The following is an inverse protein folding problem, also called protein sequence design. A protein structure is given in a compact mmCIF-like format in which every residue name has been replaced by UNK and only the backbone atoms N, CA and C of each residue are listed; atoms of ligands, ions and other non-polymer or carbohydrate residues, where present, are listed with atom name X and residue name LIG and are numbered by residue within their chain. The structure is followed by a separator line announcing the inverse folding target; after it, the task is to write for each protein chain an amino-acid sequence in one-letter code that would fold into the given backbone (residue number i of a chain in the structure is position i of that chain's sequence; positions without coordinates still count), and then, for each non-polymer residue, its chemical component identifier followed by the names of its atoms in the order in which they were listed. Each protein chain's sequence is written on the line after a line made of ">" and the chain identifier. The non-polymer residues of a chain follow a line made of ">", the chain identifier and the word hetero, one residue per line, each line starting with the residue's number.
data_IF_951669784041
#
_entry.id   IF_951669784041
#
_cell.length_a   1.000
_cell.length_b   1.000
_cell.length_c   1.000
_cell.angle_alpha   90.00
_cell.angle_beta   90.00
_cell.angle_gamma   90.00
#
_symmetry.space_group_name_H-M   'P 1'
#
loop_
_entity.id
_entity.type
_entity.pdbx_description
1 polymer ?
#
# COMPACT_ATOMS: atom_id res chain seq x y z
N UNK A 1 40.83 -3.19 20.73
CA UNK A 1 39.10 -3.08 20.94
C UNK A 1 39.01 -2.23 20.05
N UNK A 2 39.36 -0.99 19.84
CA UNK A 2 38.80 0.34 18.86
C UNK A 2 38.50 -0.19 17.42
N UNK A 3 39.50 -1.00 17.20
CA UNK A 3 39.76 -1.12 15.35
C UNK A 3 37.90 -1.81 15.06
N UNK A 4 37.94 -3.14 15.67
CA UNK A 4 36.32 -4.23 15.85
C UNK A 4 35.22 -3.52 15.81
N UNK A 5 35.16 -2.76 16.72
CA UNK A 5 33.98 -2.21 16.85
C UNK A 5 33.25 -0.89 16.26
N UNK A 6 34.61 0.07 15.39
CA UNK A 6 34.10 0.57 14.33
C UNK A 6 33.79 0.08 12.59
N UNK A 7 34.47 -1.08 12.89
CA UNK A 7 34.15 -2.08 11.38
C UNK A 7 32.61 -2.43 11.20
N UNK A 8 32.36 -3.12 13.01
CA UNK A 8 31.33 -3.83 13.15
C UNK A 8 29.94 -2.55 13.02
N UNK A 9 30.40 -0.88 13.48
CA UNK A 9 29.30 0.01 13.39
C UNK A 9 29.16 0.62 11.47
N UNK A 10 30.43 0.68 11.29
CA UNK A 10 30.29 0.89 9.78
C UNK A 10 29.34 -0.54 8.98
N UNK A 11 29.86 -2.02 9.37
CA UNK A 11 28.76 -2.90 8.76
C UNK A 11 27.32 -2.56 8.94
N UNK A 12 27.06 -2.12 10.07
CA UNK A 12 25.78 -1.84 10.33
C UNK A 12 25.01 -0.55 9.99
N UNK A 13 25.75 0.10 10.01
CA UNK A 13 25.72 1.16 9.05
C UNK A 13 25.57 1.43 7.56
N UNK A 14 26.54 0.62 6.77
CA UNK A 14 26.11 0.05 5.87
C UNK A 14 25.66 -1.01 5.14
N UNK A 15 24.47 -1.58 5.91
CA UNK A 15 23.90 -2.52 5.99
C UNK A 15 22.53 -2.10 6.53
N UNK A 16 22.16 -0.93 6.95
CA UNK A 16 21.33 -0.04 6.76
C UNK A 16 20.96 0.59 5.56
N UNK A 17 22.16 1.14 5.49
CA UNK A 17 21.89 2.23 3.48
C UNK A 17 21.13 0.92 3.05
N UNK A 18 21.62 -0.17 2.76
CA UNK A 18 21.31 -0.43 1.96
C UNK A 18 20.02 -1.35 2.14
N UNK A 19 19.42 -1.43 3.23
CA UNK A 19 18.31 -1.95 3.26
C UNK A 19 17.52 -0.84 2.93
N UNK A 20 17.11 0.38 2.81
CA UNK A 20 16.43 1.27 2.11
C UNK A 20 16.45 1.53 1.02
N UNK A 21 17.73 0.84 -0.06
CA UNK A 21 17.51 1.08 -1.06
C UNK A 21 16.87 -0.23 -2.01
N UNK A 22 16.50 -1.40 -1.47
CA UNK A 22 15.78 -2.07 -1.62
C UNK A 22 14.50 -2.17 -1.41
N UNK A 23 14.33 -1.40 -0.49
CA UNK A 23 12.82 -1.20 0.03
C UNK A 23 11.86 -0.27 -1.22
N UNK A 24 10.91 -1.29 -1.47
CA UNK A 24 9.76 -0.12 -2.28
C UNK A 24 9.62 0.68 -2.01
N UNK A 25 8.90 1.23 -0.53
CA UNK A 25 8.75 2.90 -0.30
C UNK A 25 9.80 3.74 -0.59
N UNK A 26 10.99 3.46 -0.77
CA UNK A 26 12.23 4.38 -0.51
C UNK A 26 13.11 3.92 -1.40
N UNK A 27 12.90 3.36 -1.89
CA UNK A 27 14.52 2.55 -3.21
C UNK A 27 14.20 2.38 -4.40
N UNK A 28 15.22 1.31 -5.00
CA UNK A 28 15.40 1.31 -6.46
C UNK A 28 14.33 0.61 -6.82
N UNK A 29 13.47 -0.06 -6.09
CA UNK A 29 12.36 -0.72 -6.62
C UNK A 29 10.74 0.34 -6.77
N UNK A 30 10.56 1.41 -6.16
CA UNK A 30 9.89 1.99 -6.51
C UNK A 30 10.66 2.73 -7.40
N UNK A 31 11.11 3.38 -7.59
CA UNK A 31 12.15 4.23 -8.97
C UNK A 31 11.84 3.30 -10.19
N UNK A 32 12.14 2.12 -10.16
CA UNK A 32 12.05 0.99 -10.80
C UNK A 32 10.72 0.88 -11.39
N UNK A 33 9.41 1.15 -10.84
CA UNK A 33 8.38 1.00 -11.27
C UNK A 33 7.92 2.24 -11.80
N UNK A 34 8.79 3.67 -11.22
CA UNK A 34 8.33 4.81 -12.67
C UNK A 34 8.76 4.74 -13.55
N UNK A 35 10.15 4.04 -13.99
CA UNK A 35 10.86 3.77 -14.82
C UNK A 35 10.14 3.17 -15.85
N UNK A 36 9.37 1.80 -15.96
CA UNK A 36 8.47 1.36 -16.37
C UNK A 36 7.89 1.83 -16.98
N UNK A 37 6.90 2.45 -16.11
CA UNK A 37 5.70 3.68 -16.69
C UNK A 37 5.64 4.60 -17.39
N UNK A 38 7.13 4.86 -17.09
CA UNK A 38 7.68 5.88 -18.11
C UNK A 38 8.14 5.29 -19.74
N UNK A 39 8.69 4.09 -19.73
CA UNK A 39 8.72 3.08 -20.54
C UNK A 39 6.99 2.86 -21.55
N UNK A 40 6.31 2.36 -20.89
CA UNK A 40 5.43 2.25 -21.28
C UNK A 40 4.48 3.48 -22.07
N UNK A 41 4.81 4.58 -21.39
CA UNK A 41 4.42 6.09 -21.72
C UNK A 41 4.42 6.56 -23.07
N UNK A 42 5.72 6.00 -23.37
CA UNK A 42 6.72 6.80 -24.24
C UNK A 42 7.24 6.11 -25.24
N UNK A 43 7.28 4.86 -24.77
CA UNK A 43 7.85 3.51 -25.67
C UNK A 43 9.78 4.15 -25.95
N UNK A 44 9.90 5.07 -25.23
CA UNK A 44 11.43 5.16 -24.88
C UNK A 44 12.31 4.18 -24.40
N UNK A 45 12.83 3.69 -24.79
CA UNK A 45 13.50 2.11 -24.83
C UNK A 45 15.13 2.48 -23.56
N UNK A 46 15.56 3.90 -23.49
CA UNK A 46 15.87 3.90 -22.61
C UNK A 46 15.34 4.24 -20.94
N UNK A 47 14.38 4.61 -21.06
CA UNK A 47 13.71 3.96 -19.50
C UNK A 47 13.46 2.58 -19.43
N UNK A 48 13.35 1.18 -20.43
CA UNK A 48 13.75 0.46 -20.07
C UNK A 48 14.81 -0.28 -19.43
N UNK A 49 16.07 0.41 -20.10
CA UNK A 49 17.51 0.02 -20.04
C UNK A 49 17.67 0.65 -18.43
N UNK A 50 17.10 1.71 -18.05
CA UNK A 50 17.59 2.17 -16.79
C UNK A 50 16.90 1.11 -16.03
N UNK A 51 15.08 1.15 -15.98
CA UNK A 51 14.22 0.57 -15.16
C UNK A 51 15.46 -1.43 -15.01
N UNK A 52 15.94 -1.85 -16.24
CA UNK A 52 16.72 -2.99 -15.60
C UNK A 52 17.51 -2.55 -14.89
N UNK A 53 18.84 -1.32 -14.94
CA UNK A 53 19.81 -1.30 -14.02
C UNK A 53 19.55 -1.38 -12.60
N UNK A 54 18.19 -0.38 -12.02
CA UNK A 54 17.80 -0.54 -11.01
C UNK A 54 17.50 -1.75 -10.45
N UNK A 55 16.76 -2.78 -10.98
CA UNK A 55 16.17 -3.65 -10.65
C UNK A 55 17.48 -5.30 -10.42
N UNK A 56 18.62 -5.04 -11.39
CA UNK A 56 19.70 -5.56 -11.85
C UNK A 56 20.12 -5.40 -9.97
N UNK A 57 20.66 -4.00 -9.97
CA UNK A 57 21.12 -3.53 -8.34
C UNK A 57 20.34 -3.98 -7.55
N UNK A 58 19.11 -3.94 -7.31
CA UNK A 58 18.14 -4.58 -6.48
C UNK A 58 18.67 -6.22 -6.14
N UNK A 59 18.35 -6.51 -6.90
CA UNK A 59 18.64 -8.93 -6.80
C UNK A 59 20.13 -8.19 -6.75
N UNK A 60 21.44 -7.59 -7.08
CA UNK A 60 22.37 -7.82 -6.27
C UNK A 60 22.54 -7.41 -5.30
N UNK A 61 22.26 -6.69 -4.29
CA UNK A 61 21.81 -6.25 -3.26
C UNK A 61 21.79 -7.16 -2.34
N UNK A 62 20.09 -7.80 -2.76
CA UNK A 62 19.80 -8.81 -1.62
C UNK A 62 20.64 -10.05 -2.03
N UNK A 63 21.09 -10.50 -2.87
CA UNK A 63 22.23 -11.45 -2.60
C UNK A 63 23.22 -11.98 -1.80
N UNK A 64 23.69 -10.28 -1.55
CA UNK A 64 24.71 -9.63 -0.57
C UNK A 64 24.40 -9.56 0.67
N UNK A 65 23.12 -9.16 0.84
CA UNK A 65 22.67 -9.22 2.02
C UNK A 65 20.68 -9.41 2.34
N UNK A 66 21.03 -10.81 2.32
CA UNK A 66 19.82 -11.02 2.60
C UNK A 66 18.70 -10.64 3.32
N UNK A 67 17.90 -10.51 2.69
CA UNK A 67 16.24 -9.76 3.48
C UNK A 67 15.84 -10.74 4.11
N UNK A 68 15.25 -10.58 5.54
CA UNK A 68 14.21 -11.38 6.36
C UNK A 68 12.52 -10.92 6.59
N UNK A 69 12.76 -10.02 6.14
CA UNK A 69 11.29 -9.12 5.73
C UNK A 69 10.79 -9.47 4.60
N UNK A 70 9.25 -10.31 4.80
CA UNK A 70 7.93 -10.27 3.49
C UNK A 70 6.96 -9.12 3.73
N UNK A 71 8.05 -8.10 4.15
CA UNK A 71 6.95 -6.70 4.13
C UNK A 71 6.90 -6.20 2.83
N UNK A 72 5.58 -5.83 2.13
CA UNK A 72 5.42 -5.30 0.68
C UNK A 72 5.45 -3.98 0.29
N UNK A 73 6.11 -3.41 1.49
CA UNK A 73 6.66 -2.19 1.45
C UNK A 73 8.40 -1.98 1.73
N UNK A 74 8.71 -2.65 2.57
CA UNK A 74 10.22 -2.92 3.00
C UNK A 74 10.75 -3.89 3.12
N UNK A 75 10.31 -5.20 2.32
CA UNK A 75 10.47 -6.08 2.43
C UNK A 75 10.63 -6.99 0.79
N UNK A 76 10.57 -8.17 1.37
CA UNK A 76 10.97 -9.11 -0.12
C UNK A 76 9.70 -9.12 -0.99
N UNK A 77 8.38 -9.05 -0.48
CA UNK A 77 7.09 -8.90 -1.24
C UNK A 77 7.06 -7.54 -2.41
N UNK A 78 7.69 -6.41 -2.00
CA UNK A 78 7.81 -5.26 -2.81
C UNK A 78 8.57 -5.51 -3.94
N UNK A 79 10.27 -6.25 -3.76
CA UNK A 79 10.41 -6.63 -5.08
C UNK A 79 9.92 -7.62 -5.81
N UNK A 80 9.12 -8.95 -5.33
CA UNK A 80 8.98 -9.53 -5.72
C UNK A 80 7.48 -8.81 -6.73
N UNK A 81 6.83 -7.79 -6.22
CA UNK A 81 5.38 -7.12 -6.48
C UNK A 81 6.47 -6.10 -8.09
N UNK A 82 7.53 -5.50 -7.84
CA UNK A 82 8.43 -4.90 -8.71
C UNK A 82 8.49 -5.75 -9.91
N UNK A 83 9.12 -6.95 -9.34
CA UNK A 83 9.68 -7.74 -10.93
C UNK A 83 8.66 -8.37 -11.72
N UNK A 84 7.15 -8.46 -10.98
CA UNK A 84 6.15 -9.08 -11.40
C UNK A 84 5.93 -8.00 -12.27
N UNK A 85 5.28 -6.39 -12.02
CA UNK A 85 5.05 -5.32 -12.76
C UNK A 85 5.81 -5.38 -13.87
N UNK A 86 6.97 -5.01 -13.90
CA UNK A 86 8.12 -4.93 -15.04
C UNK A 86 8.67 -5.79 -15.74
N UNK A 87 7.87 -7.26 -15.46
CA UNK A 87 8.29 -8.68 -16.45
C UNK A 87 7.85 -8.42 -17.51
N UNK A 88 6.75 -7.74 -18.27
CA UNK A 88 6.32 -7.40 -19.55
C UNK A 88 5.78 -8.91 -19.80
N UNK A 89 4.21 -8.80 -18.91
CA UNK A 89 3.10 -9.94 -18.84
C UNK A 89 3.96 -11.61 -17.96
N UNK A 90 4.97 -11.38 -17.36
CA UNK A 90 5.22 -12.54 -17.32
C UNK A 90 6.58 -13.15 -17.97
N UNK A 91 6.91 -12.44 -18.66
CA UNK A 91 8.14 -12.56 -19.90
C UNK A 91 9.70 -12.94 -19.12
N UNK A 92 9.79 -11.45 -18.70
CA UNK A 92 10.90 -11.31 -18.14
C UNK A 92 11.48 -11.70 -16.06
N UNK A 93 12.27 -11.81 -15.47
CA UNK A 93 12.26 -11.84 -14.44
C UNK A 93 11.79 -12.79 -13.69
N UNK A 94 11.52 -14.15 -14.38
CA UNK A 94 10.42 -15.48 -13.99
C UNK A 94 11.67 -16.46 -13.23
N UNK A 95 12.54 -16.40 -13.65
CA UNK A 95 13.65 -16.99 -12.57
C UNK A 95 13.92 -17.14 -11.64
N UNK A 96 14.53 -15.78 -11.48
CA UNK A 96 14.00 -14.53 -10.02
C UNK A 96 13.05 -14.67 -8.60
N UNK A 97 12.13 -14.53 -10.11
CA UNK A 97 10.42 -14.48 -8.98
C UNK A 97 10.52 -16.11 -8.37
N UNK A 98 10.79 -16.93 -9.45
CA UNK A 98 10.64 -18.49 -8.42
C UNK A 98 11.48 -18.27 -7.31
N UNK A 99 13.00 -18.04 -7.49
CA UNK A 99 13.79 -18.21 -6.35
C UNK A 99 13.32 -17.42 -5.36
N UNK A 100 12.63 -16.03 -5.17
CA UNK A 100 12.24 -15.60 -3.93
C UNK A 100 11.31 -16.20 -3.79
N UNK A 101 10.03 -16.63 -4.28
CA UNK A 101 9.34 -18.19 -3.97
C UNK A 101 9.64 -18.88 -3.04
N UNK A 102 10.74 -19.81 -3.49
CA UNK A 102 11.34 -20.67 -3.12
C UNK A 102 11.98 -20.31 -1.44
N UNK A 103 12.43 -18.67 -1.61
CA UNK A 103 13.16 -18.71 0.26
C UNK A 103 12.26 -18.24 0.71
N UNK A 104 10.55 -17.83 0.17
CA UNK A 104 9.55 -17.84 1.08
C UNK A 104 9.01 -18.78 1.75
N UNK A 105 8.89 -19.84 0.61
CA UNK A 105 8.07 -21.27 1.10
C UNK A 105 8.78 -21.63 2.59
N UNK A 106 10.53 -21.56 2.25
CA UNK A 106 11.28 -22.14 3.86
C UNK A 106 11.09 -21.06 5.11
N UNK A 107 10.19 -19.91 5.02
CA UNK A 107 9.52 -19.51 6.26
C UNK A 107 8.06 -19.18 6.39
N UNK A 108 7.51 -19.56 5.47
CA UNK A 108 6.03 -19.52 5.46
C UNK A 108 5.54 -19.97 6.35
N UNK A 109 5.73 -21.81 6.84
CA UNK A 109 4.59 -22.18 7.86
C UNK A 109 5.69 -21.40 9.68
N UNK A 110 6.54 -21.06 9.69
CA UNK A 110 6.49 -20.75 11.08
C UNK A 110 6.18 -18.89 11.06
N UNK A 111 6.21 -18.49 10.10
CA UNK A 111 5.47 -17.20 9.57
C UNK A 111 3.69 -17.49 10.23
N UNK A 112 3.59 -18.37 9.52
CA UNK A 112 1.97 -18.37 9.54
C UNK A 112 1.66 -18.62 11.22
N UNK A 113 2.42 -20.16 11.79
CA UNK A 113 2.12 -20.09 12.79
C UNK A 113 1.88 -19.03 14.12
N UNK A 114 2.96 -18.38 13.90
CA UNK A 114 3.42 -16.85 14.84
C UNK A 114 2.41 -16.04 14.41
N UNK A 115 1.83 -15.88 13.02
CA UNK A 115 0.76 -14.72 12.73
C UNK A 115 -0.29 -15.72 13.57
N UNK A 116 -0.84 -16.87 13.74
CA UNK A 116 -2.00 -17.39 13.98
C UNK A 116 -1.75 -17.56 15.61
N UNK A 117 -0.96 -17.98 16.51
CA UNK A 117 -0.91 -17.46 17.55
C UNK A 117 -1.26 -15.89 18.58
N UNK A 118 -0.94 -15.14 17.29
CA UNK A 118 -1.22 -13.59 17.79
C UNK A 118 -2.81 -13.41 17.83
N UNK A 119 -3.29 -13.97 16.48
CA UNK A 119 -4.82 -13.93 16.75
C UNK A 119 -5.63 -13.92 17.92
N UNK A 120 -5.18 -14.89 18.96
CA UNK A 120 -5.72 -15.17 19.84
C UNK A 120 -5.55 -14.02 21.31
N UNK A 121 -4.02 -13.85 21.23
CA UNK A 121 -3.33 -12.49 22.20
C UNK A 121 -4.17 -11.64 22.23
N UNK A 122 -4.45 -10.83 22.94
CA UNK A 122 -4.42 -9.53 23.34
C UNK A 122 -3.54 -8.40 22.94
N UNK A 123 -2.67 -8.65 22.99
CA UNK A 123 -0.83 -8.08 22.89
C UNK A 123 -0.79 -8.22 21.24
N UNK A 124 -1.68 -7.76 20.32
CA UNK A 124 -1.16 -7.96 18.70
C UNK A 124 -0.56 -6.81 18.09
N UNK A 125 0.03 -6.95 17.39
CA UNK A 125 1.06 -5.59 16.97
C UNK A 125 0.56 -5.85 15.56
N UNK A 126 -0.04 -4.23 15.21
CA UNK A 126 -0.73 -3.95 14.03
C UNK A 126 0.34 -4.45 12.63
N UNK A 127 1.45 -3.91 12.72
CA UNK A 127 2.57 -4.30 11.90
C UNK A 127 2.74 -6.02 11.28
N UNK A 128 2.33 -6.67 12.04
CA UNK A 128 2.01 -8.22 11.40
C UNK A 128 0.78 -8.35 10.52
N UNK A 129 -0.40 -7.33 10.72
CA UNK A 129 -1.49 -8.02 10.18
C UNK A 129 -1.46 -6.56 8.91
N UNK A 130 -1.14 -5.92 8.48
CA UNK A 130 -1.43 -4.49 8.06
C UNK A 130 -0.56 -4.75 6.57
N UNK A 131 -1.42 -3.89 5.89
CA UNK A 131 -0.88 -3.41 4.41
C UNK A 131 0.82 -3.61 4.11
N UNK A 132 1.14 -2.75 4.98
CA UNK A 132 3.17 -2.17 4.78
C UNK A 132 3.32 -3.22 4.95
N UNK A 133 3.19 -3.45 6.22
CA UNK A 133 4.00 -4.43 7.01
C UNK A 133 3.93 -6.05 6.76
N UNK A 134 2.41 -6.10 6.87
CA UNK A 134 2.08 -7.52 7.27
C UNK A 134 1.64 -8.23 6.46
N UNK A 135 0.99 -9.17 6.93
CA UNK A 135 0.16 -10.66 6.33
C UNK A 135 -0.77 -9.89 5.04
N UNK A 136 -0.62 -8.86 5.22
CA UNK A 136 -2.79 -8.11 4.02
C UNK A 136 -1.16 -7.64 2.86
N UNK A 137 -0.66 -7.12 3.47
CA UNK A 137 0.71 -6.51 1.88
C UNK A 137 1.12 -7.78 1.41
N UNK A 138 1.22 -9.04 2.03
CA UNK A 138 1.86 -10.29 1.59
C UNK A 138 1.00 -10.58 0.69
N UNK A 139 -0.07 -10.93 0.95
CA UNK A 139 -1.55 -11.26 0.76
C UNK A 139 -1.44 -10.59 -0.71
N UNK A 140 -1.52 -9.36 -0.67
CA UNK A 140 -1.91 -8.67 -1.74
C UNK A 140 -0.63 -8.82 -2.93
N UNK A 141 0.44 -9.09 -2.51
CA UNK A 141 1.51 -9.38 -3.68
C UNK A 141 1.33 -11.12 -4.21
N UNK A 142 1.05 -11.56 -3.43
CA UNK A 142 0.93 -13.18 -4.09
C UNK A 142 -0.20 -13.03 -4.88
N UNK A 143 -1.21 -12.73 -4.86
CA UNK A 143 -2.41 -12.18 -5.50
C UNK A 143 -2.14 -11.78 -6.73
N UNK A 144 -1.50 -10.40 -6.64
CA UNK A 144 -0.70 -10.10 -8.00
C UNK A 144 0.29 -11.27 -9.25
N UNK A 145 1.08 -11.63 -7.82
CA UNK A 145 1.83 -12.56 -8.46
C UNK A 145 0.86 -13.79 -9.50
N UNK A 146 0.33 -14.35 -8.89
CA UNK A 146 -1.34 -14.60 -9.38
C UNK A 146 -1.63 -14.65 -10.67
N UNK A 147 -2.12 -13.22 -11.04
CA UNK A 147 -2.61 -12.74 -11.74
C UNK A 147 -1.56 -12.59 -12.79
N UNK A 148 -0.15 -12.16 -12.83
CA UNK A 148 0.87 -12.21 -13.69
C UNK A 148 1.24 -13.75 -14.16
N UNK A 149 1.70 -14.62 -13.53
CA UNK A 149 2.48 -15.38 -13.67
C UNK A 149 1.35 -17.21 -13.71
N UNK A 150 0.40 -17.03 -13.26
CA UNK A 150 -0.32 -17.52 -12.75
C UNK A 150 -0.28 -18.80 -11.82
N UNK A 151 -1.04 -19.69 -11.32
CA UNK A 151 -0.42 -20.97 -10.01
C UNK A 151 0.34 -21.39 -10.50
N UNK A 152 0.84 -21.46 -11.47
CA UNK A 152 2.23 -23.07 -11.70
C UNK A 152 3.52 -22.11 -11.92
N UNK A 153 3.81 -20.85 -11.16
CA UNK A 153 5.01 -20.03 -10.77
C UNK A 153 5.39 -20.83 -10.43
N UNK A 154 4.40 -21.01 -8.64
CA UNK A 154 5.21 -21.95 -7.46
C UNK A 154 4.32 -22.86 -7.28
N UNK A 155 4.17 -23.88 -6.71
CA UNK A 155 3.15 -25.22 -6.63
C UNK A 155 2.56 -25.01 -5.50
N UNK A 156 2.93 -24.05 -4.34
CA UNK A 156 2.51 -23.41 -2.85
C UNK A 156 1.63 -22.47 -3.36
N UNK A 157 1.58 -21.62 -4.17
CA UNK A 157 1.35 -20.26 -4.19
C UNK A 157 -0.41 -20.04 -3.88
N UNK A 158 -1.17 -21.04 -4.40
CA UNK A 158 -2.24 -21.00 -4.08
C UNK A 158 -2.42 -21.44 -2.27
N UNK A 159 -1.89 -22.16 -2.01
CA UNK A 159 -2.21 -22.57 -1.01
C UNK A 159 -1.42 -21.41 0.31
N UNK A 160 -0.54 -20.78 0.05
CA UNK A 160 -0.10 -19.65 0.67
C UNK A 160 -1.48 -18.81 0.72
N UNK A 161 -2.15 -18.48 -0.45
CA UNK A 161 -2.88 -17.00 -0.48
C UNK A 161 -4.30 -17.81 0.16
N UNK A 162 -4.68 -19.22 -0.03
CA UNK A 162 -5.35 -19.47 0.86
C UNK A 162 -5.82 -19.85 2.16
N UNK A 163 -4.45 -20.00 2.82
CA UNK A 163 -3.66 -19.91 4.38
C UNK A 163 -4.26 -18.45 4.61
N UNK A 164 -3.56 -17.71 4.16
CA UNK A 164 -3.33 -16.31 4.33
C UNK A 164 -4.98 -15.69 4.47
N UNK A 165 -6.06 -15.97 3.81
CA UNK A 165 -7.08 -15.30 3.26
C UNK A 165 -8.03 -16.00 4.51
N UNK A 166 -7.78 -17.33 4.62
CA UNK A 166 -8.45 -17.70 5.98
C UNK A 166 -8.07 -17.10 7.54
N UNK A 167 -6.50 -16.93 7.48
CA UNK A 167 -6.23 -16.52 8.50
C UNK A 167 -6.65 -14.82 8.81
N UNK A 168 -6.46 -14.29 7.74
CA UNK A 168 -7.00 -12.82 8.04
C UNK A 168 -8.66 -12.35 7.73
N UNK A 169 -9.20 -13.18 7.32
CA UNK A 169 -10.89 -13.67 7.68
C UNK A 169 -11.05 -13.47 9.17
N UNK A 170 -10.72 -14.82 9.52
CA UNK A 170 -10.60 -15.00 10.74
C UNK A 170 -10.32 -14.06 11.78
N UNK A 171 -9.34 -13.01 11.42
CA UNK A 171 -8.56 -11.83 12.70
C UNK A 171 -10.10 -11.68 12.79
N UNK A 172 -10.50 -11.04 11.13
CA UNK A 172 -11.32 -9.56 11.17
C UNK A 172 -13.06 -10.55 12.11
N UNK A 173 -13.47 -11.02 11.41
CA UNK A 173 -14.55 -11.92 12.28
C UNK A 173 -14.27 -11.91 13.93
N UNK A 174 -13.60 -12.49 14.24
CA UNK A 174 -13.61 -12.45 15.79
C UNK A 174 -13.19 -11.21 16.74
N UNK A 175 -12.91 -10.27 15.68
CA UNK A 175 -12.55 -8.86 16.30
C UNK A 175 -14.12 -8.37 16.46
N UNK A 176 -15.23 -8.36 15.12
CA UNK A 176 -15.94 -7.37 14.70
C UNK A 176 -17.50 -8.31 15.75
N UNK A 177 -17.00 -9.82 16.10
CA UNK A 177 -18.16 -10.31 16.64
C UNK A 177 -17.50 -10.39 18.15
N UNK A 178 -16.77 -10.04 18.60
CA UNK A 178 -16.65 -10.21 20.06
C UNK A 178 -16.54 -8.39 20.78
N UNK A 179 -16.22 -7.68 19.93
CA UNK A 179 -15.96 -5.90 20.04
C UNK A 179 -14.91 -5.98 20.62
N UNK A 180 -13.61 -6.76 20.76
CA UNK A 180 -12.50 -6.35 20.95
C UNK A 180 -11.72 -5.43 20.19
N UNK A 181 -11.39 -4.31 21.05
CA UNK A 181 -10.66 -3.24 20.04
C UNK A 181 -9.32 -3.38 20.51
N UNK A 182 -8.60 -3.43 19.87
CA UNK A 182 -6.98 -3.58 20.15
C UNK A 182 -6.43 -2.00 19.33
N UNK A 183 -5.21 -2.45 19.40
CA UNK A 183 -4.35 -1.06 18.37
C UNK A 183 -4.99 -1.03 16.77
N UNK A 184 -5.27 -2.55 16.63
CA UNK A 184 -5.18 -2.85 15.09
C UNK A 184 -6.53 -2.16 14.49
N UNK A 185 -7.03 -2.99 15.44
CA UNK A 185 -8.97 -2.39 15.20
C UNK A 185 -9.16 -1.02 15.57
N UNK A 186 -8.59 -0.54 16.14
CA UNK A 186 -9.49 1.09 16.72
C UNK A 186 -8.25 2.02 15.10
N UNK A 187 -7.17 1.51 14.63
CA UNK A 187 -7.06 2.02 13.14
C UNK A 187 -7.76 1.33 12.29
N UNK A 188 -8.31 2.67 11.42
CA UNK A 188 -8.73 2.83 10.76
C UNK A 188 -8.39 3.16 9.66
N UNK A 189 -7.27 2.97 9.33
CA UNK A 189 -6.36 3.69 8.14
C UNK A 189 -6.44 1.98 6.75
N UNK A 190 -5.58 2.64 5.83
CA UNK A 190 -5.23 1.88 4.50
C UNK A 190 -4.35 1.12 4.48
N UNK A 191 -3.34 1.86 5.19
CA UNK A 191 -2.12 1.47 5.16
C UNK A 191 -1.63 0.78 6.45
N UNK A 192 -1.84 0.71 7.65
CA UNK A 192 -1.65 0.19 9.06
C UNK A 192 -2.93 -0.52 9.80
N UNK A 193 -4.22 0.10 9.32
CA UNK A 193 -5.25 -0.29 9.98
C UNK A 193 -6.22 -1.41 9.11
N UNK A 194 -7.71 -1.60 10.03
CA UNK A 194 -8.47 -2.85 9.42
C UNK A 194 -9.00 -2.42 7.67
N UNK A 195 -8.62 -1.36 7.30
CA UNK A 195 -9.45 -1.11 5.98
C UNK A 195 -8.65 -1.70 4.93
N UNK A 196 -7.24 -1.88 5.02
CA UNK A 196 -6.35 -2.50 3.82
C UNK A 196 -6.59 -3.64 4.52
N UNK A 197 -6.56 -4.03 5.16
CA UNK A 197 -7.13 -5.83 5.38
C UNK A 197 -8.36 -6.46 4.88
N UNK A 198 -9.36 -5.43 5.11
CA UNK A 198 -10.74 -5.89 4.49
C UNK A 198 -10.70 -5.42 2.86
N UNK A 199 -10.07 -4.71 2.31
CA UNK A 199 -9.74 -4.54 0.79
C UNK A 199 -8.48 -5.71 0.46
N UNK A 200 -7.72 -6.25 1.03
CA UNK A 200 -7.11 -7.16 0.58
C UNK A 200 -8.21 -8.32 0.38
N UNK A 201 -8.96 -8.45 1.87
CA UNK A 201 -9.72 -9.93 1.55
C UNK A 201 -10.70 -9.66 0.32
N UNK A 202 -11.15 -8.71 -0.02
CA UNK A 202 -12.02 -8.48 -1.20
C UNK A 202 -11.51 -8.84 -1.87
N UNK A 203 -10.09 -7.96 -2.53
CA UNK A 203 -9.27 -8.52 -3.60
C UNK A 203 -9.20 -10.56 -3.47
N UNK A 204 -8.90 -10.83 -2.15
CA UNK A 204 -8.72 -12.14 -2.64
C UNK A 204 -10.26 -13.37 -3.06
N UNK A 205 -10.96 -12.42 -2.16
CA UNK A 205 -12.71 -12.86 -2.45
C UNK A 205 -12.82 -12.97 -4.41
N UNK A 206 -12.66 -11.73 -4.90
CA UNK A 206 -13.00 -11.70 -6.41
C UNK A 206 -12.23 -12.62 -7.25
N UNK A 207 -10.80 -13.21 -6.79
CA UNK A 207 -9.93 -14.07 -7.43
C UNK A 207 -10.61 -15.64 -7.23
N UNK A 208 -11.92 -15.48 -6.39
CA UNK A 208 -12.16 -17.23 -5.95
C UNK A 208 -11.29 -17.55 -5.25
N UNK A 209 -10.46 -16.95 -4.21
CA UNK A 209 -9.89 -17.64 -2.62
C UNK A 209 -11.57 -17.39 -1.76
N UNK A 210 -12.17 -18.16 -1.33
CA UNK A 210 -13.21 -18.04 -0.74
C UNK A 210 -13.24 -18.89 0.42
N UNK A 211 -13.55 -18.50 1.33
CA UNK A 211 -14.64 -19.59 2.68
C UNK A 211 -16.29 -19.43 2.48
N UNK A 212 -16.44 -19.71 3.18
CA UNK A 212 -18.27 -20.46 3.25
C UNK A 212 -18.98 -18.89 4.25
N UNK A 213 -17.50 -18.05 4.72
CA UNK A 213 -18.10 -17.14 6.02
C UNK A 213 -17.19 -15.55 5.23
N UNK A 214 -16.58 -15.81 4.21
CA UNK A 214 -16.15 -14.63 3.69
C UNK A 214 -16.82 -13.44 3.09
N UNK A 215 -17.83 -13.78 2.65
CA UNK A 215 -18.78 -12.94 1.92
C UNK A 215 -19.69 -12.31 2.84
N UNK A 216 -19.94 -12.85 3.88
CA UNK A 216 -20.62 -12.57 5.02
C UNK A 216 -19.67 -11.36 5.87
N UNK A 217 -18.45 -11.82 6.04
CA UNK A 217 -17.50 -11.12 6.65
C UNK A 217 -17.06 -9.70 5.83
N UNK A 218 -16.96 -9.66 4.52
CA UNK A 218 -17.42 -8.43 3.59
C UNK A 218 -18.33 -7.39 4.28
N UNK A 219 -19.58 -8.24 4.13
CA UNK A 219 -20.81 -7.38 4.74
C UNK A 219 -20.71 -6.59 5.57
N UNK A 220 -20.11 -7.29 7.02
CA UNK A 220 -19.99 -7.03 8.32
C UNK A 220 -19.32 -5.99 8.30
N UNK A 221 -17.93 -5.95 7.75
CA UNK A 221 -16.94 -5.30 7.60
C UNK A 221 -17.17 -3.63 6.87
N UNK A 222 -17.84 -4.22 5.44
CA UNK A 222 -19.11 -2.59 5.36
C UNK A 222 -19.59 -1.78 6.31
N UNK A 223 -20.39 -3.07 6.94
CA UNK A 223 -21.17 -2.34 7.74
C UNK A 223 -20.85 -1.61 9.20
N UNK A 224 -19.72 -1.58 9.57
CA UNK A 224 -18.93 -1.89 10.46
C UNK A 224 -18.50 -0.13 9.96
N UNK A 225 -17.28 0.27 8.37
CA UNK A 225 -17.04 1.16 7.93
C UNK A 225 -18.26 2.51 7.99
N UNK A 226 -18.98 1.89 7.31
CA UNK A 226 -20.10 2.92 7.24
C UNK A 226 -20.70 3.03 8.58
N UNK A 227 -20.55 2.11 9.53
CA UNK A 227 -21.00 2.83 11.24
C UNK A 227 -20.04 3.74 11.74
N UNK A 228 -18.91 3.80 11.39
CA UNK A 228 -17.36 4.34 11.76
C UNK A 228 -17.60 6.21 11.26
N UNK A 229 -18.58 6.29 10.35
CA UNK A 229 -18.75 7.72 10.06
C UNK A 229 -19.37 8.31 11.29
N UNK A 230 -18.72 9.89 11.15
CA UNK A 230 -19.36 10.79 11.97
C UNK A 230 -19.41 12.23 11.41
N UNK A 231 -19.91 13.13 11.63
CA UNK A 231 -19.74 14.36 11.67
C UNK A 231 -19.33 15.23 12.70
N UNK A 232 -18.38 16.06 11.97
CA UNK A 232 -17.39 16.78 12.62
C UNK A 232 -17.19 18.21 12.04
N UNK A 233 -17.24 18.82 12.31
CA UNK A 233 -17.07 20.46 11.66
C UNK A 233 -17.45 20.92 10.51
N UNK A 234 -18.84 20.19 10.47
CA UNK A 234 -19.67 21.00 9.40
C UNK A 234 -19.12 19.89 7.87
N UNK A 235 -18.58 18.38 8.39
CA UNK A 235 -18.34 17.34 7.04
C UNK A 235 -18.58 15.91 7.86
N UNK A 236 -18.75 15.08 6.52
CA UNK A 236 -18.93 13.90 7.34
C UNK A 236 -17.54 13.37 7.25
N UNK A 237 -17.31 12.15 8.22
CA UNK A 237 -15.61 12.18 8.00
C UNK A 237 -15.82 10.73 8.34
N UNK A 238 -14.83 10.07 8.16
CA UNK A 238 -13.94 8.71 9.03
C UNK A 238 -12.49 9.20 9.93
N UNK A 239 -12.68 9.07 10.90
CA UNK A 239 -11.40 9.36 11.79
C UNK A 239 -10.71 8.29 11.40
N UNK A 240 -9.21 8.98 12.25
CA UNK A 240 -7.89 7.98 11.87
C UNK A 240 -7.74 6.75 12.62
N UNK A 241 -8.82 6.82 14.05
CA UNK A 241 -8.77 5.91 15.03
C UNK A 241 -10.12 5.97 16.03
N UNK A 242 -11.20 5.01 16.45
CA UNK A 242 -11.97 4.91 17.44
C UNK A 242 -11.80 5.72 18.60
N UNK A 243 -10.67 5.42 18.94
CA UNK A 243 -10.52 5.97 20.34
C UNK A 243 -9.77 6.23 21.31
N UNK A 244 -9.09 7.50 20.18
CA UNK A 244 -8.37 8.85 20.13
C UNK A 244 -9.09 9.73 20.81
N UNK A 245 -8.93 10.49 21.83
CA UNK A 245 -9.47 11.52 22.43
C UNK A 245 -8.15 12.83 21.98
N UNK A 246 -7.71 13.84 22.06
CA UNK A 246 -8.57 14.44 20.52
C UNK A 246 -8.59 13.35 19.93
N UNK A 247 -9.66 14.05 19.01
CA UNK A 247 -10.29 12.93 17.44
C UNK A 247 -9.15 13.22 16.45
N UNK A 248 -8.61 12.37 15.76
CA UNK A 248 -7.44 12.38 15.03
C UNK A 248 -8.13 12.50 13.18
N UNK A 249 -8.01 13.13 12.60
CA UNK A 249 -8.42 13.18 10.61
C UNK A 249 -7.03 13.66 10.10
N UNK A 250 -7.46 12.81 8.99
CA UNK A 250 -6.57 13.19 7.53
C UNK A 250 -7.10 13.01 6.73
N UNK A 251 -7.26 13.83 5.64
CA UNK A 251 -7.34 13.42 4.15
C UNK A 251 -6.33 12.65 3.24
N UNK A 252 -6.08 11.71 3.47
CA UNK A 252 -5.03 10.34 2.59
C UNK A 252 -5.89 9.46 2.25
N UNK A 253 -4.27 8.81 1.35
CA UNK A 253 -4.80 7.50 1.10
C UNK A 253 -4.29 6.73 2.22
N UNK A 254 -3.42 6.81 2.70
CA UNK A 254 -2.95 5.91 4.39
C UNK A 254 -3.74 5.82 5.41
N UNK A 255 -4.80 7.30 5.69
CA UNK A 255 -5.46 7.23 6.84
C UNK A 255 -6.89 8.37 6.16
N UNK A 256 -7.93 8.27 7.20
CA UNK A 256 -8.90 9.16 6.72
C UNK A 256 -10.14 9.06 6.11
N UNK A 257 -10.82 9.78 5.31
CA UNK A 257 -11.67 9.58 4.70
C UNK A 257 -11.63 8.99 3.17
N UNK A 258 -10.94 9.67 2.34
CA UNK A 258 -10.52 9.56 1.59
C UNK A 258 -10.45 7.64 1.18
N UNK A 259 -8.96 7.59 1.75
CA UNK A 259 -8.32 5.84 1.66
C UNK A 259 -9.57 5.11 2.04
N UNK A 260 -10.45 5.13 3.15
CA UNK A 260 -11.40 4.18 3.63
C UNK A 260 -12.83 4.16 2.36
N UNK A 261 -12.83 5.89 1.69
CA UNK A 261 -13.56 5.33 0.66
C UNK A 261 -13.20 4.99 -0.96
N UNK A 262 -12.11 4.93 -0.95
CA UNK A 262 -12.08 3.90 -1.59
C UNK A 262 -12.21 2.24 -1.23
N UNK A 263 -12.15 2.05 -0.42
CA UNK A 263 -12.58 0.79 0.64
C UNK A 263 -13.88 -0.06 0.16
N UNK A 264 -14.80 1.17 0.61
CA UNK A 264 -16.00 1.21 0.71
C UNK A 264 -16.83 0.98 -1.04
N UNK A 265 -16.10 1.65 -1.62
CA UNK A 265 -16.31 1.64 -3.06
C UNK A 265 -15.72 0.32 -3.75
N UNK A 266 -14.86 -0.52 -3.41
CA UNK A 266 -14.04 -1.44 -3.99
C UNK A 266 -15.28 -2.43 -3.61
N UNK A 267 -15.66 -2.56 -2.08
CA UNK A 267 -16.71 -3.64 -1.40
C UNK A 267 -18.31 -3.45 -1.87
N UNK A 268 -18.31 -2.19 -2.28
CA UNK A 268 -20.17 -1.67 -3.03
C UNK A 268 -19.94 -2.63 -3.98
N UNK A 269 -18.92 -2.32 -4.77
CA UNK A 269 -18.94 -3.23 -5.95
C UNK A 269 -18.96 -4.56 -6.34
N UNK A 270 -18.13 -5.38 -5.05
CA UNK A 270 -18.25 -6.66 -5.09
C UNK A 270 -19.46 -7.22 -4.64
N UNK A 271 -20.02 -6.45 -3.73
CA UNK A 271 -21.31 -6.74 -3.30
C UNK A 271 -23.17 -6.47 -3.82
N UNK A 272 -22.55 -6.04 -5.06
CA UNK A 272 -23.34 -5.00 -6.01
C UNK A 272 -24.45 -4.38 -5.04
N UNK A 273 -23.74 -3.34 -3.71
CA UNK A 273 -24.82 -2.77 -2.96
C UNK A 273 -24.54 -1.22 -3.87
N UNK A 274 -24.87 -0.51 -4.60
CA UNK A 274 -25.04 0.85 -5.07
C UNK A 274 -25.48 1.64 -4.22
N UNK A 275 -26.12 1.44 -2.74
CA UNK A 275 -25.88 2.48 -1.90
C UNK A 275 -24.55 3.11 -0.88
N UNK A 276 -23.49 1.96 -0.98
CA UNK A 276 -22.45 1.56 -0.55
C UNK A 276 -21.21 2.57 -1.45
N UNK A 277 -21.61 2.07 -2.57
CA UNK A 277 -20.84 2.82 -3.69
C UNK A 277 -21.40 4.19 -3.76
N UNK A 278 -22.41 5.08 -3.25
CA UNK A 278 -22.68 6.15 -3.67
C UNK A 278 -22.68 6.97 -1.93
N UNK A 279 -22.42 6.57 -1.07
CA UNK A 279 -21.89 6.57 -0.04
C UNK A 279 -20.58 6.97 0.59
N UNK A 280 -19.28 6.11 -0.59
CA UNK A 280 -18.23 6.17 -1.23
C UNK A 280 -18.02 7.42 -1.44
N UNK A 281 -18.90 7.62 -2.64
CA UNK A 281 -18.72 9.14 -3.75
C UNK A 281 -18.86 10.17 -2.72
N UNK A 282 -19.96 9.99 -1.84
CA UNK A 282 -20.26 11.39 -1.05
C UNK A 282 -19.40 11.11 -0.43
N UNK A 283 -18.79 10.64 0.50
CA UNK A 283 -17.16 10.93 1.75
C UNK A 283 -16.52 11.35 0.90
N UNK A 284 -16.41 11.11 -0.18
CA UNK A 284 -14.90 11.67 -0.87
C UNK A 284 -15.11 13.07 -1.02
N UNK A 285 -16.52 13.45 -1.84
CA UNK A 285 -16.52 15.21 -2.05
C UNK A 285 -16.81 15.65 -0.74
N UNK A 286 -17.09 15.12 0.51
CA UNK A 286 -17.17 15.71 1.32
C UNK A 286 -15.22 16.43 1.57
N UNK A 287 -14.29 15.85 1.16
CA UNK A 287 -13.08 16.54 0.78
C UNK A 287 -13.35 17.75 0.66
N UNK A 288 -13.52 18.28 -0.48
CA UNK A 288 -13.73 19.88 -0.63
C UNK A 288 -14.54 20.60 0.56
N UNK A 289 -15.25 20.20 1.71
CA UNK A 289 -15.85 21.19 2.68
C UNK A 289 -15.06 21.07 3.60
N UNK A 290 -14.13 20.84 3.58
CA UNK A 290 -12.87 20.43 4.91
C UNK A 290 -11.90 21.65 4.29
N UNK A 291 -11.72 22.50 5.39
CA UNK A 291 -10.46 23.86 5.14
C UNK A 291 -9.23 22.75 4.98
N UNK A 292 -7.98 23.73 4.36
CA UNK A 292 -6.65 23.09 4.60
C UNK A 292 -6.22 22.40 5.79
N UNK A 293 -6.70 23.29 6.96
CA UNK A 293 -5.96 22.99 8.48
C UNK A 293 -7.00 21.77 8.81
N UNK A 294 -8.35 21.58 8.28
CA UNK A 294 -9.05 19.96 8.25
C UNK A 294 -8.32 19.00 7.50
N UNK A 295 -8.16 19.04 6.47
CA UNK A 295 -7.84 18.20 6.06
C UNK A 295 -6.46 17.46 6.05
N UNK A 296 -5.47 18.01 6.61
CA UNK A 296 -4.03 18.22 7.30
C UNK A 296 -3.46 17.67 5.89
N UNK A 297 -3.68 17.83 4.88
CA UNK A 297 -3.21 17.46 3.06
C UNK A 297 -2.77 18.42 2.25
N UNK A 298 -1.46 18.86 2.61
CA UNK A 298 -0.54 20.15 2.22
C UNK A 298 1.06 19.42 1.18
N UNK A 299 1.12 17.89 0.92
CA UNK A 299 1.85 17.35 -0.02
C UNK A 299 1.70 17.32 -1.15
N UNK A 300 2.38 16.96 -2.12
CA UNK A 300 2.39 16.45 -3.03
C UNK A 300 2.16 14.79 -3.79
N UNK A 301 2.94 13.90 -2.42
CA UNK A 301 3.26 12.80 -2.59
C UNK A 301 2.25 11.77 -2.42
N UNK A 302 2.62 10.89 -2.38
CA UNK A 302 1.66 9.51 -2.98
C UNK A 302 0.36 8.97 -1.76
N UNK A 303 1.40 8.69 -0.68
CA UNK A 303 1.04 8.51 0.51
C UNK A 303 0.08 9.10 0.96
N UNK A 304 0.74 10.13 1.47
CA UNK A 304 -0.54 11.45 2.18
C UNK A 304 -0.73 12.54 1.63
N UNK A 305 -0.93 12.91 0.28
CA UNK A 305 -0.52 13.94 -0.20
C UNK A 305 -1.48 13.71 -1.66
N UNK A 306 -1.44 15.15 -2.45
CA UNK A 306 -2.33 14.83 -3.91
C UNK A 306 -2.53 13.94 -4.46
N UNK A 307 -1.51 13.33 -4.35
CA UNK A 307 -0.96 11.85 -5.59
C UNK A 307 -2.43 11.23 -5.38
N UNK A 308 -2.46 10.82 -4.34
CA UNK A 308 -3.07 9.33 -3.67
C UNK A 308 -4.31 9.81 -3.72
N UNK A 309 -4.57 11.20 -3.34
CA UNK A 309 -6.63 11.64 -3.55
C UNK A 309 -6.48 12.13 -5.59
N UNK A 310 -5.81 12.25 -5.84
CA UNK A 310 -6.10 11.98 -7.63
C UNK A 310 -6.45 10.49 -8.16
N UNK A 311 -5.45 9.98 -7.67
CA UNK A 311 -5.67 8.27 -7.88
C UNK A 311 -7.24 7.87 -7.91
N UNK A 312 -7.11 7.55 -6.18
CA UNK A 312 -8.36 7.72 -5.32
C UNK A 312 -9.78 8.18 -6.27
N UNK A 313 -9.77 9.74 -6.41
CA UNK A 313 -11.07 10.54 -7.31
C UNK A 313 -11.06 10.04 -8.68
N UNK A 314 -10.23 8.95 -8.90
CA UNK A 314 -10.11 9.07 -10.60
C UNK A 314 -10.75 7.34 -10.53
N UNK A 315 -10.58 6.54 -9.32
CA UNK A 315 -11.08 5.34 -9.23
C UNK A 315 -12.58 5.76 -8.67
N UNK A 316 -13.12 6.54 -7.93
CA UNK A 316 -14.65 6.83 -7.81
C UNK A 316 -14.90 7.38 -9.11
N UNK A 317 -14.76 7.31 -10.13
CA UNK A 317 -15.20 8.68 -10.95
C UNK A 317 -15.60 10.14 -10.94
N UNK A 318 -15.02 10.73 -10.11
CA UNK A 318 -15.00 11.68 -9.47
C UNK A 318 -14.37 12.59 -10.24
N UNK A 319 -14.48 13.24 -11.66
CA UNK A 319 -13.68 14.03 -12.46
C UNK A 319 -13.64 15.57 -11.52
N UNK A 320 -14.13 15.80 -10.76
CA UNK A 320 -14.26 17.47 -10.39
C UNK A 320 -13.02 17.28 -9.25
N UNK A 321 -13.03 16.69 -8.53
CA UNK A 321 -11.85 16.56 -7.66
C UNK A 321 -10.65 15.74 -8.38
N UNK A 322 -10.68 14.98 -8.94
CA UNK A 322 -9.50 14.14 -9.78
C UNK A 322 -8.43 15.59 -10.76
N UNK A 323 -9.23 16.19 -11.29
CA UNK A 323 -8.60 17.68 -11.88
C UNK A 323 -8.21 18.29 -10.70
N UNK A 324 -9.04 18.72 -9.51
CA UNK A 324 -8.48 19.35 -8.81
C UNK A 324 -6.99 19.23 -7.94
N UNK A 325 -7.25 18.11 -7.70
CA UNK A 325 -5.95 16.95 -7.52
C UNK A 325 -4.55 17.08 -8.46
N UNK A 326 -4.89 16.90 -9.12
CA UNK A 326 -4.07 17.65 -10.57
C UNK A 326 -3.69 18.52 -10.46
N UNK A 327 -4.57 19.56 -10.60
CA UNK A 327 -3.81 20.82 -10.54
C UNK A 327 -3.16 21.23 -9.52
N UNK A 328 -3.22 20.69 -8.23
CA UNK A 328 -2.12 20.89 -7.08
C UNK A 328 -1.51 20.18 -7.23
N UNK A 329 -1.33 18.84 -7.66
CA UNK A 329 0.38 18.36 -8.48
C UNK A 329 1.30 19.29 -9.03
N UNK A 330 0.49 19.79 -10.05
CA UNK A 330 1.26 20.56 -10.68
C UNK A 330 1.93 21.85 -10.66
N UNK A 331 0.86 22.78 -9.66
CA UNK A 331 1.04 23.77 -8.70
C UNK A 331 2.37 23.65 -7.41
N UNK A 332 2.82 21.95 -7.64
CA UNK A 332 3.72 21.72 -6.38
C UNK A 332 5.09 21.58 -6.78
N UNK A 333 5.23 22.13 -7.99
CA UNK A 333 6.57 21.85 -8.71
C UNK A 333 7.17 22.73 -8.55
N UNK A 334 8.57 22.58 -8.03
CA UNK A 334 9.68 23.23 -7.75
C UNK A 334 10.88 22.85 -8.42
N UNK A 335 11.15 23.55 -9.52
CA UNK A 335 12.08 23.30 -10.20
C UNK A 335 13.58 23.30 -9.53
N UNK A 336 13.93 24.38 -8.87
CA UNK A 336 15.13 24.44 -7.72
C UNK A 336 15.57 22.73 -7.21
N UNK A 337 14.57 21.93 -6.88
CA UNK A 337 14.19 20.93 -6.39
C UNK A 337 15.30 19.92 -6.77
N UNK A 338 16.04 19.07 -6.14
CA UNK A 338 16.73 17.89 -6.94
C UNK A 338 15.71 16.77 -7.79
N UNK A 339 14.94 16.58 -7.32
CA UNK A 339 13.69 15.18 -7.45
C UNK A 339 12.13 16.38 -7.99
N UNK A 340 12.30 17.74 -8.07
CA UNK A 340 11.29 18.77 -9.02
C UNK A 340 9.81 18.67 -7.74
N UNK A 341 9.44 17.58 -6.93
CA UNK A 341 8.53 17.57 -6.10
C UNK A 341 9.39 17.48 -4.36
N UNK A 342 8.62 18.14 -3.47
CA UNK A 342 9.48 18.16 -2.13
C UNK A 342 7.98 17.69 -1.48
N UNK A 343 8.10 16.63 -0.60
CA UNK A 343 7.50 16.22 0.38
C UNK A 343 7.42 17.51 1.68
N UNK A 344 5.90 17.68 2.24
CA UNK A 344 6.20 18.97 3.27
C UNK A 344 5.41 17.96 4.15
N UNK A 345 5.93 17.95 5.54
CA UNK A 345 5.59 17.22 6.97
C UNK A 345 5.71 17.94 8.13
N UNK A 346 4.35 18.22 9.03
CA UNK A 346 4.51 18.64 9.85
C UNK A 346 5.01 18.13 10.96
N UNK A 347 6.09 18.46 11.56
CA UNK A 347 7.14 17.63 12.98
C UNK A 347 7.12 18.66 14.05
N UNK A 348 7.65 18.02 15.03
CA UNK A 348 7.32 18.76 16.39
C UNK A 348 8.40 20.66 16.35
N UNK A 349 8.94 20.57 15.45
CA UNK A 349 9.79 21.82 15.18
C UNK A 349 8.97 22.52 13.80
N UNK A 350 7.99 22.43 13.11
CA UNK A 350 7.25 23.14 12.13
C UNK A 350 7.10 22.37 11.04
N UNK A 351 7.20 22.97 9.67
CA UNK A 351 6.87 22.34 8.39
C UNK A 351 8.33 22.00 8.55
N UNK A 352 8.82 21.25 7.51
CA UNK A 352 9.93 20.22 6.99
C UNK A 352 9.56 19.68 5.67
N UNK A 353 10.32 20.56 4.85
CA UNK A 353 10.35 19.73 3.31
C UNK A 353 11.48 18.82 3.01
N UNK A 354 11.41 17.65 2.53
CA UNK A 354 11.78 16.69 2.43
C UNK A 354 12.07 16.46 0.40
N UNK A 355 13.56 16.52 0.17
CA UNK A 355 13.32 16.07 -1.11
C UNK A 355 13.88 15.05 -1.20
N UNK A 356 13.03 14.23 -1.92
CA UNK A 356 13.24 12.63 -2.10
C UNK A 356 12.80 12.22 -3.43
N UNK A 357 13.02 11.21 -4.07
CA UNK A 357 12.90 9.84 -4.40
C UNK A 357 12.10 8.78 -4.92
N UNK A 358 11.81 8.61 -3.68
CA UNK A 358 10.90 8.08 -3.33
C UNK A 358 9.66 7.49 -3.64
N UNK A 359 8.99 6.24 -3.80
CA UNK A 359 7.60 6.04 -4.00
C UNK A 359 6.51 6.84 -3.50
N UNK A 360 6.70 6.41 -1.92
CA UNK A 360 5.47 6.52 -0.98
C UNK A 360 5.33 8.52 -0.87
N UNK A 361 6.70 8.72 -0.49
CA UNK A 361 6.63 10.09 0.44
C UNK A 361 7.69 10.96 -0.87
N UNK A 362 7.41 10.79 -1.92
CA UNK A 362 8.74 11.75 -2.86
C UNK A 362 8.48 11.51 -4.48
N UNK A 363 9.46 12.13 -5.11
CA UNK A 363 9.14 12.50 -6.72
C UNK A 363 8.86 11.21 -7.50
N UNK A 364 9.02 9.92 -6.98
CA UNK A 364 8.51 9.10 -7.78
C UNK A 364 6.69 8.64 -8.03
N UNK A 365 6.72 8.80 -6.84
CA UNK A 365 5.55 8.80 -6.71
C UNK A 365 4.35 9.65 -7.00
N UNK A 366 4.72 10.50 -7.11
CA UNK A 366 4.13 12.26 -7.67
C UNK A 366 4.13 11.77 -9.21
N UNK A 367 5.12 11.39 -9.93
CA UNK A 367 5.27 11.08 -11.66
C UNK A 367 5.11 10.18 -12.04
N UNK A 368 5.04 8.59 -11.35
CA UNK A 368 3.83 8.16 -11.27
C UNK A 368 2.23 7.93 -11.58
N UNK A 369 1.45 8.88 -10.76
CA UNK A 369 0.68 9.48 -10.71
C UNK A 369 -0.10 10.62 -11.90
N UNK A 370 1.00 11.29 -12.44
CA UNK A 370 1.07 12.23 -13.57
C UNK A 370 1.27 11.24 -14.65
N UNK A 371 2.17 10.20 -15.19
CA UNK A 371 1.98 9.61 -15.97
C UNK A 371 1.10 8.67 -16.31
N UNK A 372 0.21 7.79 -15.39
CA UNK A 372 -1.33 7.28 -15.30
C UNK A 372 -2.29 8.17 -15.66
N UNK A 373 -2.27 9.68 -15.80
CA UNK A 373 -3.31 9.94 -16.08
C UNK A 373 -3.99 10.39 -17.41
N UNK A 374 -3.76 9.22 -17.99
CA UNK A 374 -4.06 8.83 -19.67
C UNK A 374 -3.99 7.57 -19.30
N UNK A 375 -3.55 6.75 -18.27
CA UNK A 375 -3.89 5.39 -18.89
C UNK A 375 -4.88 5.13 -17.50
N UNK A 376 -6.03 4.54 -17.29
CA UNK A 376 -6.94 3.19 -16.60
C UNK A 376 -6.05 2.65 -15.63
N UNK A 377 -5.52 1.32 -16.65
CA UNK A 377 -4.84 0.16 -15.97
C UNK A 377 -3.44 0.38 -15.45
N UNK A 378 -3.26 1.29 -15.06
CA UNK A 378 -1.08 0.84 -14.79
C UNK A 378 -1.27 -0.51 -13.73
N UNK A 379 -0.35 -1.07 -13.84
CA UNK A 379 -0.87 -2.22 -12.81
C UNK A 379 0.29 -2.06 -11.63
N UNK A 380 0.39 -1.04 -11.25
CA UNK A 380 1.16 -0.36 -9.97
C UNK A 380 -0.02 0.21 -9.30
N UNK A 381 -1.04 0.35 -9.89
CA UNK A 381 -2.35 0.39 -8.98
C UNK A 381 -2.71 -0.25 -7.85
N UNK A 382 -2.69 -1.51 -7.61
CA UNK A 382 -3.15 -2.71 -7.50
C UNK A 382 -2.55 -2.75 -5.94
N UNK A 383 -1.03 -2.38 -6.09
CA UNK A 383 -0.13 -2.04 -4.77
C UNK A 383 -0.68 -0.87 -3.55
N UNK A 384 -1.52 -0.14 -4.17
CA UNK A 384 -2.48 1.07 -3.56
C UNK A 384 -4.14 0.40 -3.19
N UNK A 385 -4.22 -0.53 -3.44
CA UNK A 385 -5.58 -1.27 -3.81
C UNK A 385 -6.58 -0.45 -4.60
N UNK A 386 -6.17 0.22 -5.53
CA UNK A 386 -6.77 0.97 -6.40
C UNK A 386 -7.08 0.41 -8.06
N UNK A 387 -8.17 -0.76 -7.49
CA UNK A 387 -8.97 -1.49 -8.20
C UNK A 387 -10.39 -1.37 -8.52
#
# INVERSE_FOLDING_TARGET
>A
QSRSSAASDVYKRQGKEDIYKVSLATGYPGIALLLNEAYEYSNDFKYYEICNEYLSSTISLIQRHPMYSTSLFTGTMGILFTLATCSNNGSNYKNITIQLLNEYDSVFDTLYVDLKKQIYNTSMSKENFDLVHGASGTLLCLLYILDIYGSKIHLKLSYWIHKLTNLLEHLIINKLNNKIYGEFFSDLGVSHGISGTINVLNASYKRGFTSSTLLQTLQQSKDFLINSIIFYHNSYIIPNTLDNKPLTHRDAWCYGTPGVSLVLYNIGHTLKDENTINISKFLSSETLQRSSNQRKLISPTLCHGYSGLAIINKVLQNDKLEKYFYKLIENSKEPSAEFLFKDLEYRENGYEYIDSSSLLEGSAGVLLTLLSKKNFNSPWYKLFCFN
#
